data_IF_111791663420
#
_entry.id   IF_111791663420
#
_cell.length_a   1.000
_cell.length_b   1.000
_cell.length_c   1.000
_cell.angle_alpha   90.00
_cell.angle_beta   90.00
_cell.angle_gamma   90.00
#
_symmetry.space_group_name_H-M   'P 1'
#
loop_
_entity.id
_entity.type
_entity.pdbx_description
1 polymer ?
#
# COMPACT_ATOMS: atom_id res chain seq x y z
N UNK A 1 -8.77 13.87 8.64
CA UNK A 1 -8.75 13.18 7.26
C UNK A 1 -8.57 11.65 7.92
N UNK A 2 -9.88 10.70 7.21
CA UNK A 2 -9.81 9.12 7.58
C UNK A 2 -7.56 8.50 7.38
N UNK A 3 -7.87 7.61 8.45
CA UNK A 3 -6.81 7.16 9.02
C UNK A 3 -6.54 5.67 7.12
N UNK A 4 -5.62 5.82 7.03
CA UNK A 4 -5.08 4.14 6.15
C UNK A 4 -5.74 3.13 7.07
N UNK A 5 -5.95 2.35 6.78
CA UNK A 5 -6.13 1.04 7.55
C UNK A 5 -5.80 0.18 6.81
N UNK A 6 -5.72 -1.19 7.86
CA UNK A 6 -4.80 -2.40 6.69
C UNK A 6 -6.09 -2.66 5.40
N UNK A 7 -7.46 -3.05 5.82
CA UNK A 7 -8.53 -3.01 5.04
C UNK A 7 -8.52 -1.87 3.71
N UNK A 8 -8.34 -1.00 4.14
CA UNK A 8 -8.26 0.17 3.01
C UNK A 8 -7.01 -0.24 1.88
N UNK A 9 -5.60 -0.80 2.49
CA UNK A 9 -4.78 -0.76 1.82
C UNK A 9 -5.05 -2.46 0.94
N UNK A 10 -5.68 -3.34 1.78
CA UNK A 10 -6.26 -4.51 1.23
C UNK A 10 -6.70 -4.58 -0.63
N UNK A 11 -8.07 -3.64 -0.03
CA UNK A 11 -8.76 -3.26 -1.34
C UNK A 11 -8.21 -2.50 -2.37
N UNK A 12 -7.54 -1.49 -1.85
CA UNK A 12 -6.58 -0.74 -2.98
C UNK A 12 -5.17 -1.81 -3.96
N UNK A 13 -4.96 -2.82 -3.44
CA UNK A 13 -3.99 -3.33 -3.82
C UNK A 13 -5.04 -4.39 -4.95
N UNK A 14 -6.37 -5.07 -4.46
CA UNK A 14 -6.32 -6.05 -4.54
C UNK A 14 -7.45 -4.95 -6.13
N UNK A 15 -7.66 -4.16 -6.42
CA UNK A 15 -8.13 -3.11 -7.23
C UNK A 15 -7.03 -3.21 -8.75
N UNK A 16 -5.68 -2.97 -7.87
CA UNK A 16 -4.28 -3.10 -8.79
C UNK A 16 -3.49 -3.87 -8.96
N UNK A 17 -3.85 -5.34 -8.90
CA UNK A 17 -3.83 -6.46 -9.03
C UNK A 17 -4.16 -7.21 -9.97
N UNK A 18 -5.70 -6.67 -10.38
CA UNK A 18 -6.25 -6.72 -11.17
C UNK A 18 -6.99 -8.57 -11.42
N UNK A 19 -6.86 -9.37 -12.02
CA UNK A 19 -7.05 -10.87 -12.24
C UNK A 19 -6.62 -11.75 -11.67
N UNK A 20 -5.38 -11.29 -10.91
CA UNK A 20 -4.33 -12.12 -10.56
C UNK A 20 -4.95 -12.55 -9.37
N UNK A 21 -4.42 -13.55 -8.49
CA UNK A 21 -4.59 -14.24 -7.18
C UNK A 21 -3.88 -13.93 -5.98
N UNK A 22 -4.37 -12.63 -5.62
CA UNK A 22 -3.08 -12.11 -4.42
C UNK A 22 -4.00 -12.21 -3.40
N UNK A 23 -2.76 -12.85 -2.13
CA UNK A 23 -2.66 -13.11 -1.15
C UNK A 23 -3.91 -11.73 -0.66
N UNK A 24 -4.62 -12.22 0.46
CA UNK A 24 -5.39 -10.93 0.94
C UNK A 24 -4.72 -10.66 2.33
N UNK A 25 -4.31 -9.17 2.07
CA UNK A 25 -3.89 -8.90 3.13
C UNK A 25 -4.35 -8.85 4.28
N UNK A 26 -3.84 -9.38 4.99
CA UNK A 26 -4.33 -9.50 6.59
C UNK A 26 -3.16 -8.78 7.63
N UNK A 27 -3.45 -9.16 9.00
CA UNK A 27 -2.83 -8.57 9.84
C UNK A 27 -1.39 -9.25 9.88
N UNK A 28 -1.43 -10.90 9.89
CA UNK A 28 -0.33 -11.42 9.55
C UNK A 28 0.44 -11.24 8.25
N UNK A 29 0.52 -10.68 7.03
CA UNK A 29 1.11 -10.20 5.95
C UNK A 29 1.35 -8.88 6.25
N UNK A 30 1.29 -8.29 6.95
CA UNK A 30 1.59 -6.94 7.19
C UNK A 30 3.21 -6.26 7.21
N UNK A 31 3.57 -7.02 7.75
CA UNK A 31 5.49 -7.95 7.82
C UNK A 31 6.17 -8.62 6.64
N UNK A 32 5.14 -9.29 5.79
CA UNK A 32 5.61 -9.91 4.67
C UNK A 32 5.81 -8.92 3.44
N UNK A 33 6.70 -8.74 2.41
CA UNK A 33 7.14 -7.97 1.60
C UNK A 33 6.14 -7.89 0.69
N UNK A 34 6.10 -7.27 -0.18
CA UNK A 34 4.82 -7.11 -1.09
C UNK A 34 5.32 -8.03 -2.31
N UNK A 35 6.95 -7.93 -2.77
CA UNK A 35 7.10 -9.24 -3.62
C UNK A 35 6.58 -10.73 -3.05
N UNK A 36 7.12 -11.13 -1.82
CA UNK A 36 6.22 -12.48 -1.45
C UNK A 36 4.78 -12.38 -1.20
N UNK A 37 4.22 -11.88 -1.34
CA UNK A 37 2.56 -11.00 -1.83
C UNK A 37 2.18 -11.78 -2.76
N UNK A 38 3.14 -11.72 -3.54
CA UNK A 38 2.75 -11.45 -5.10
C UNK A 38 2.57 -10.25 -5.97
N UNK A 39 2.58 -9.06 -5.39
CA UNK A 39 2.49 -7.81 -5.72
C UNK A 39 3.65 -7.88 -6.62
N UNK A 40 3.05 -7.31 -8.05
CA UNK A 40 4.15 -6.82 -8.78
C UNK A 40 4.47 -5.17 -8.59
N UNK A 41 5.56 -4.99 -9.49
CA UNK A 41 5.88 -3.29 -9.21
C UNK A 41 5.00 -2.36 -9.61
N UNK A 42 4.48 -2.54 -10.77
CA UNK A 42 3.48 -1.79 -11.52
C UNK A 42 1.74 -1.96 -10.59
N UNK A 43 1.53 -2.82 -10.33
CA UNK A 43 0.61 -2.75 -8.81
C UNK A 43 0.23 -1.92 -7.96
N UNK A 44 2.02 -1.91 -7.27
CA UNK A 44 2.44 -1.22 -6.42
C UNK A 44 2.51 0.30 -6.69
N UNK A 45 2.99 0.53 -7.71
CA UNK A 45 2.96 2.02 -8.35
C UNK A 45 1.55 2.43 -8.53
N UNK A 46 0.30 1.39 -9.02
CA UNK A 46 -0.88 2.54 -9.30
C UNK A 46 -1.48 2.34 -8.09
N UNK A 47 -0.85 1.58 -6.67
CA UNK A 47 -1.01 1.62 -5.14
C UNK A 47 -0.97 2.79 -4.65
N UNK A 48 0.94 3.46 -4.59
CA UNK A 48 1.09 4.99 -4.23
C UNK A 48 0.08 5.99 -4.80
N UNK A 49 -0.19 5.98 -6.51
CA UNK A 49 -1.01 6.76 -7.11
C UNK A 49 -2.20 7.06 -6.13
N UNK A 50 -2.85 5.82 -5.83
CA UNK A 50 -3.97 5.66 -5.77
C UNK A 50 -4.52 6.48 -4.21
N UNK A 51 -3.36 5.96 -3.29
CA UNK A 51 -3.38 6.41 -2.00
C UNK A 51 -2.91 8.31 -2.14
N UNK A 52 -1.93 8.43 -2.97
CA UNK A 52 -1.65 9.82 -2.92
C UNK A 52 -3.38 10.85 -3.53
N UNK A 53 -3.57 9.84 -4.49
CA UNK A 53 -5.26 10.65 -4.94
C UNK A 53 -6.21 10.57 -3.91
N UNK A 54 -6.31 9.58 -2.74
CA UNK A 54 -7.52 9.22 -2.06
C UNK A 54 -7.37 9.77 -0.81
N UNK A 55 -5.89 9.77 -0.18
CA UNK A 55 -5.67 10.45 0.77
C UNK A 55 -5.37 11.89 0.89
N UNK A 56 -5.18 12.54 -0.11
CA UNK A 56 -4.39 13.57 -0.87
C UNK A 56 -3.17 14.45 -0.33
N UNK A 57 -2.24 13.23 0.13
CA UNK A 57 -0.77 13.47 0.15
C UNK A 57 0.36 12.92 -1.07
N UNK A 58 1.60 13.39 -1.12
CA UNK A 58 2.77 12.95 -1.73
C UNK A 58 3.47 12.41 -1.01
N UNK A 59 3.43 11.22 -1.51
CA UNK A 59 4.70 10.37 -1.55
C UNK A 59 6.24 9.97 -2.04
N UNK A 60 7.02 10.34 -1.72
CA UNK A 60 8.33 10.18 -2.12
C UNK A 60 8.84 9.05 -3.58
N UNK A 61 9.28 9.74 -4.13
CA UNK A 61 9.46 8.34 -5.68
C UNK A 61 10.19 7.43 -4.91
N UNK A 62 10.79 7.44 -3.98
CA UNK A 62 11.71 6.12 -3.19
C UNK A 62 10.97 5.17 -1.92
N UNK A 63 9.77 5.77 -2.26
CA UNK A 63 8.71 5.17 -0.60
C UNK A 63 8.87 3.38 -1.11
N UNK A 64 8.54 2.76 -2.24
CA UNK A 64 8.23 1.51 -2.56
C UNK A 64 9.68 1.40 -1.94
N UNK A 65 11.35 1.85 -2.38
CA UNK A 65 12.15 1.23 -1.75
C UNK A 65 12.52 1.13 -0.03
N UNK A 66 11.89 2.39 0.28
CA UNK A 66 11.84 2.16 1.60
C UNK A 66 10.83 1.45 2.65
N UNK A 67 9.78 1.40 1.94
CA UNK A 67 8.49 0.61 2.03
C UNK A 67 8.20 -0.79 1.92
N UNK A 68 8.87 -1.87 1.76
CA UNK A 68 8.87 -2.98 1.34
C UNK A 68 7.93 -3.79 2.00
N UNK A 69 7.20 -3.36 2.87
CA UNK A 69 6.27 -4.02 3.70
C UNK A 69 4.90 -2.81 4.28
N UNK A 70 3.56 -3.66 3.28
CA UNK A 70 2.35 -3.08 3.71
C UNK A 70 2.34 -1.96 5.03
N UNK A 71 2.99 -2.54 6.32
CA UNK A 71 2.84 -2.17 7.27
C UNK A 71 3.87 -0.74 7.25
N UNK A 72 4.99 -0.83 6.89
CA UNK A 72 5.84 0.59 6.74
C UNK A 72 4.96 1.35 5.69
N UNK A 73 4.47 0.61 4.86
CA UNK A 73 3.70 1.85 3.20
C UNK A 73 2.22 2.95 4.56
N UNK A 74 1.67 1.50 5.15
CA UNK A 74 0.61 2.28 6.22
C UNK A 74 0.82 3.41 7.31
N UNK A 75 1.99 2.97 7.68
CA UNK A 75 2.95 4.34 8.60
C UNK A 75 2.80 5.16 7.92
N UNK A 76 3.62 4.90 6.83
CA UNK A 76 4.34 6.13 6.06
C UNK A 76 2.94 7.53 5.57
N UNK A 77 1.96 6.94 5.00
CA UNK A 77 0.72 7.51 4.94
C UNK A 77 0.22 7.99 5.93
N UNK A 78 -0.28 7.74 6.74
CA UNK A 78 -0.79 8.09 7.96
C UNK A 78 -0.12 9.06 8.60
N UNK A 79 1.31 9.04 8.77
CA UNK A 79 2.39 9.96 9.15
C UNK A 79 2.28 11.43 8.60
N UNK A 80 1.91 11.30 6.82
CA UNK A 80 1.49 12.36 6.13
C UNK A 80 0.30 12.91 6.34
N UNK A 81 -0.91 11.93 6.75
CA UNK A 81 -2.53 12.67 6.71
C UNK A 81 -2.22 13.23 8.10
N UNK A 82 -1.52 13.34 8.90
CA UNK A 82 -1.59 13.36 10.14
C UNK A 82 -0.91 14.79 10.82
N UNK A 83 -0.24 15.38 9.97
CA UNK A 83 0.68 16.13 9.73
C UNK A 83 0.24 17.40 8.68
#
# INVERSE_FOLDING_TARGET
MPELTVKDLAAILASCAGDEEVVPLDEEHLDTSFAELGLDSLALLNTVVKLERQCGVVLPEDVLGRTPTPRDLIKIVNDRVSG
#
